data_IF_006009357444
#
_entry.id   IF_006009357444
#
_cell.length_a   1.000
_cell.length_b   1.000
_cell.length_c   1.000
_cell.angle_alpha   90.00
_cell.angle_beta   90.00
_cell.angle_gamma   90.00
#
_symmetry.space_group_name_H-M   'P 1'
#
loop_
_entity.id
_entity.type
_entity.pdbx_description
1 polymer ?
#
# COMPACT_ATOMS: atom_id res chain seq x y z
N UNK A 1 3.15 1.13 -27.18
CA UNK A 1 2.25 1.64 -26.05
C UNK A 1 2.23 2.95 -25.21
N UNK A 2 1.19 3.79 -25.60
CA UNK A 2 1.21 5.29 -25.30
C UNK A 2 1.75 5.20 -23.68
N UNK A 3 2.50 6.54 -24.04
CA UNK A 3 3.08 7.17 -22.26
C UNK A 3 2.20 7.37 -21.38
N UNK A 4 1.64 7.12 -20.04
CA UNK A 4 0.26 7.30 -19.87
C UNK A 4 0.46 8.91 -19.22
N UNK A 5 -0.51 9.55 -19.35
CA UNK A 5 -1.07 11.26 -19.32
C UNK A 5 -0.20 11.19 -16.93
N UNK A 6 -0.03 12.56 -16.77
CA UNK A 6 0.44 12.82 -15.34
C UNK A 6 -1.08 13.10 -15.45
N UNK A 7 -1.55 12.28 -13.87
CA UNK A 7 -2.65 12.05 -13.06
C UNK A 7 -3.65 10.81 -13.68
N UNK A 8 -3.18 10.17 -14.65
CA UNK A 8 -3.03 8.40 -14.61
C UNK A 8 -2.69 7.56 -13.70
N UNK A 9 -1.61 7.75 -13.37
CA UNK A 9 -0.36 6.78 -12.64
C UNK A 9 -0.62 7.38 -11.19
N UNK A 10 0.14 6.71 -10.22
CA UNK A 10 0.23 7.04 -8.67
C UNK A 10 1.59 8.38 -8.84
N UNK A 11 1.49 8.85 -8.06
CA UNK A 11 3.04 9.86 -7.70
C UNK A 11 4.45 8.79 -8.19
N UNK A 12 4.39 8.04 -7.18
CA UNK A 12 5.36 6.82 -7.42
C UNK A 12 5.78 6.90 -8.56
N UNK A 13 4.73 6.13 -9.37
CA UNK A 13 4.81 6.22 -11.05
C UNK A 13 5.53 7.26 -11.94
N UNK A 14 4.65 8.32 -11.12
CA UNK A 14 5.22 9.68 -12.37
C UNK A 14 6.64 10.06 -11.78
N UNK A 15 7.43 9.96 -10.93
CA UNK A 15 8.51 10.14 -10.35
C UNK A 15 9.48 8.96 -11.28
N UNK A 16 9.34 8.08 -11.54
CA UNK A 16 9.90 6.90 -12.35
C UNK A 16 9.77 7.09 -13.83
N UNK A 17 8.66 7.44 -14.34
CA UNK A 17 8.68 8.21 -15.16
C UNK A 17 9.20 9.40 -15.92
N UNK A 18 9.90 10.14 -14.96
CA UNK A 18 10.22 11.21 -15.19
C UNK A 18 11.78 11.76 -15.65
N UNK A 19 13.05 10.10 -15.28
CA UNK A 19 14.05 10.40 -15.92
C UNK A 19 13.71 10.03 -17.61
N UNK A 20 14.78 11.09 -18.20
CA UNK A 20 14.44 10.57 -19.30
C UNK A 20 15.53 9.65 -19.91
N UNK A 21 15.38 9.14 -20.63
CA UNK A 21 15.82 7.57 -21.86
C UNK A 21 16.25 6.23 -20.81
N UNK A 22 15.54 5.97 -19.63
CA UNK A 22 15.38 4.93 -19.16
C UNK A 22 14.25 4.41 -18.94
N UNK A 23 14.15 3.41 -19.91
CA UNK A 23 13.18 2.59 -19.41
C UNK A 23 13.50 1.17 -18.67
N UNK A 24 13.09 1.34 -17.46
CA UNK A 24 13.55 0.22 -16.85
C UNK A 24 12.46 -0.31 -16.93
N UNK A 25 12.36 -1.78 -16.94
CA UNK A 25 10.94 -2.92 -16.76
C UNK A 25 10.32 -2.76 -15.85
N UNK A 26 8.79 -3.01 -15.06
CA UNK A 26 8.48 -2.84 -13.96
C UNK A 26 9.04 -3.98 -13.13
N UNK A 27 9.33 -5.00 -13.68
CA UNK A 27 9.73 -6.13 -13.21
C UNK A 27 11.11 -5.71 -12.36
N UNK A 28 11.88 -5.24 -12.89
CA UNK A 28 13.31 -4.66 -13.02
C UNK A 28 13.33 -3.75 -11.66
N UNK A 29 12.66 -2.67 -12.15
CA UNK A 29 12.32 -2.18 -10.97
C UNK A 29 11.97 -2.36 -9.52
N UNK A 30 11.27 -3.04 -9.58
CA UNK A 30 11.00 -3.95 -8.29
C UNK A 30 11.71 -4.51 -8.00
N UNK A 31 12.46 -5.51 -8.44
CA UNK A 31 14.00 -6.55 -7.92
C UNK A 31 15.09 -5.50 -7.22
N UNK A 32 15.04 -4.35 -8.04
CA UNK A 32 16.68 -3.06 -7.71
C UNK A 32 15.46 -2.47 -6.40
N UNK A 33 14.60 -2.28 -6.10
CA UNK A 33 13.63 -1.67 -4.42
C UNK A 33 14.16 -2.63 -3.69
N UNK A 34 13.86 -4.02 -3.70
CA UNK A 34 13.51 -5.27 -2.98
C UNK A 34 15.15 -5.62 -2.79
N UNK A 35 15.53 -5.58 -3.77
CA UNK A 35 17.45 -5.83 -3.40
C UNK A 35 18.35 -4.73 -3.25
N UNK A 36 18.22 -3.42 -3.11
CA UNK A 36 18.68 -2.50 -2.43
C UNK A 36 18.44 -2.52 -0.87
N UNK A 37 17.06 -2.66 -0.72
CA UNK A 37 16.50 -2.51 0.56
C UNK A 37 16.73 -3.22 1.35
N UNK A 38 16.37 -4.65 0.89
CA UNK A 38 17.32 -5.99 1.24
C UNK A 38 18.26 -5.75 1.68
N UNK A 39 19.46 -5.59 0.75
CA UNK A 39 21.31 -5.77 1.25
C UNK A 39 21.13 -5.08 2.15
N UNK A 40 20.75 -3.97 2.05
CA UNK A 40 20.73 -2.73 3.41
C UNK A 40 20.54 -2.95 4.58
N UNK A 41 19.03 -4.10 4.88
CA UNK A 41 18.96 -4.44 6.01
C UNK A 41 20.10 -5.53 6.38
N UNK A 42 20.18 -6.50 5.45
CA UNK A 42 21.10 -7.42 6.13
C UNK A 42 22.62 -7.02 6.18
N UNK A 43 23.30 -6.49 5.27
CA UNK A 43 24.60 -5.67 5.74
C UNK A 43 24.99 -5.12 6.41
N UNK A 44 23.75 -4.40 7.04
CA UNK A 44 24.11 -3.42 8.32
C UNK A 44 23.42 -4.12 9.34
N UNK A 45 22.60 -4.89 9.54
CA UNK A 45 22.52 -5.45 10.95
C UNK A 45 23.86 -6.74 10.73
N UNK A 46 24.34 -7.21 10.10
CA UNK A 46 25.51 -7.86 9.73
C UNK A 46 26.60 -7.66 10.24
N UNK A 47 26.46 -5.46 10.37
CA UNK A 47 28.17 -4.49 10.65
C UNK A 47 27.68 -4.41 11.67
N UNK A 48 26.33 -4.26 12.17
CA UNK A 48 26.10 -3.67 13.30
C UNK A 48 25.37 -4.71 14.23
N UNK A 49 25.97 -5.49 14.03
CA UNK A 49 25.30 -7.14 14.97
C UNK A 49 23.62 -6.80 15.71
N UNK A 50 22.68 -6.51 14.51
CA UNK A 50 21.29 -6.33 14.64
C UNK A 50 20.56 -7.51 14.03
N UNK A 51 20.88 -8.24 15.05
CA UNK A 51 20.52 -9.75 14.59
C UNK A 51 18.76 -9.75 14.81
N UNK A 52 17.70 -9.22 15.56
CA UNK A 52 16.67 -8.72 15.69
C UNK A 52 16.15 -7.45 14.46
N UNK A 53 16.70 -6.56 14.24
CA UNK A 53 17.18 -5.84 12.86
C UNK A 53 16.96 -6.74 11.59
N UNK A 54 17.44 -7.91 11.62
CA UNK A 54 16.95 -8.20 10.13
C UNK A 54 15.81 -9.20 10.00
N UNK A 55 15.18 -9.46 10.57
CA UNK A 55 13.80 -10.62 10.23
C UNK A 55 13.03 -9.55 10.16
N UNK A 56 12.46 -8.21 10.78
CA UNK A 56 12.29 -7.09 10.96
C UNK A 56 12.23 -6.39 10.25
N UNK A 57 13.18 -6.11 9.72
CA UNK A 57 13.58 -5.46 8.27
C UNK A 57 13.19 -5.89 6.74
N UNK A 58 13.81 -7.20 6.88
CA UNK A 58 13.08 -8.32 5.65
C UNK A 58 11.77 -8.38 5.49
N UNK A 59 10.52 -8.74 7.01
CA UNK A 59 9.36 -8.40 6.61
C UNK A 59 8.94 -6.91 6.22
N UNK A 60 9.28 -6.19 6.70
CA UNK A 60 9.22 -4.74 6.23
C UNK A 60 9.14 -4.38 4.81
N UNK A 61 10.91 -4.61 4.48
CA UNK A 61 10.70 -4.39 2.98
C UNK A 61 10.19 -5.71 1.67
N UNK A 62 9.73 -6.55 2.20
CA UNK A 62 9.27 -7.56 1.40
C UNK A 62 7.24 -7.27 1.79
N UNK A 63 6.81 -6.42 2.93
CA UNK A 63 5.45 -5.86 2.94
C UNK A 63 5.64 -4.86 1.97
N UNK A 64 6.54 -4.00 2.37
CA UNK A 64 6.46 -2.41 1.09
C UNK A 64 6.46 -3.31 -0.33
N UNK A 65 7.31 -3.91 -0.75
CA UNK A 65 7.88 -4.16 -2.16
C UNK A 65 6.88 -5.10 -2.74
N UNK A 66 5.98 -6.15 -1.87
CA UNK A 66 4.15 -6.62 -2.27
C UNK A 66 3.54 -5.56 -2.48
N UNK A 67 3.43 -4.36 -1.57
CA UNK A 67 2.75 -3.13 -1.75
C UNK A 67 2.77 -2.69 -2.97
N UNK A 68 4.15 -2.40 -2.98
CA UNK A 68 4.60 -1.80 -4.97
C UNK A 68 3.71 -2.33 -5.97
N UNK A 69 3.77 -4.39 -5.73
CA UNK A 69 3.18 -4.66 -6.63
C UNK A 69 1.88 -4.92 -6.68
N UNK A 70 1.09 -4.59 -5.53
CA UNK A 70 -0.38 -4.51 -5.59
C UNK A 70 -1.08 -3.29 -6.09
N UNK A 71 -0.21 -2.11 -6.20
CA UNK A 71 -0.10 -0.75 -6.66
C UNK A 71 -0.05 -0.99 -7.89
N UNK A 72 0.57 -1.74 -8.54
CA UNK A 72 0.98 -1.86 -10.07
C UNK A 72 0.17 -2.48 -10.88
N UNK A 73 -0.64 -4.17 -9.95
CA UNK A 73 -1.97 -4.96 -10.19
C UNK A 73 -3.36 -3.49 -10.52
N UNK A 74 -3.71 -2.80 -9.05
CA UNK A 74 -4.44 -2.16 -8.85
C UNK A 74 -4.47 -1.16 -10.21
N UNK A 75 -3.26 -0.93 -10.54
CA UNK A 75 -2.92 0.68 -12.06
C UNK A 75 -4.00 0.01 -12.58
N UNK A 76 -3.05 -1.22 -13.63
CA UNK A 76 -3.12 -1.98 -14.54
C UNK A 76 -4.87 -2.17 -14.84
N UNK A 77 -5.52 -3.29 -13.63
CA UNK A 77 -6.74 -3.58 -13.22
C UNK A 77 -7.66 -2.70 -13.76
N UNK A 78 -7.49 -1.24 -13.29
CA UNK A 78 -8.19 -0.18 -12.96
C UNK A 78 -8.16 0.46 -14.45
N UNK A 79 -6.98 0.66 -15.18
CA UNK A 79 -6.98 1.35 -16.90
C UNK A 79 -7.65 -0.05 -17.66
N UNK A 80 -7.20 -1.32 -17.90
CA UNK A 80 -8.06 -2.27 -18.27
C UNK A 80 -9.47 -2.40 -18.48
N UNK A 81 -10.43 -1.75 -16.87
CA UNK A 81 -11.25 -1.65 -17.04
C UNK A 81 -12.15 -0.85 -17.30
N UNK A 82 -11.50 0.26 -18.27
CA UNK A 82 -11.93 1.43 -18.45
C UNK A 82 -12.69 2.33 -18.04
N UNK A 83 -12.27 2.27 -16.32
CA UNK A 83 -12.98 3.17 -15.33
C UNK A 83 -13.70 4.23 -15.85
N UNK A 84 -14.65 5.07 -15.28
CA UNK A 84 -14.84 6.12 -14.99
C UNK A 84 -14.33 7.18 -14.85
N UNK A 85 -14.00 8.33 -15.64
CA UNK A 85 -13.05 9.43 -15.56
C UNK A 85 -12.66 9.67 -13.81
N UNK A 86 -13.75 10.00 -13.63
CA UNK A 86 -14.00 10.77 -12.23
C UNK A 86 -13.71 9.72 -11.17
N UNK A 87 -13.83 8.58 -11.20
CA UNK A 87 -13.30 7.19 -10.52
C UNK A 87 -10.97 7.33 -10.53
N UNK A 88 -10.97 7.59 -11.51
CA UNK A 88 -9.60 7.81 -11.92
C UNK A 88 -8.97 8.86 -11.77
N UNK A 89 -9.58 9.63 -12.15
CA UNK A 89 -8.86 11.29 -11.06
C UNK A 89 -8.63 11.31 -9.69
N UNK A 90 -9.91 10.36 -9.22
CA UNK A 90 -9.90 10.59 -7.66
C UNK A 90 -8.96 9.58 -7.09
N UNK A 91 -8.81 8.31 -8.19
CA UNK A 91 -7.58 7.68 -7.17
C UNK A 91 -6.31 8.23 -7.79
N UNK A 92 -6.08 8.29 -8.73
CA UNK A 92 -4.53 8.43 -8.91
C UNK A 92 -4.13 10.18 -9.09
N UNK A 93 -4.89 11.27 -9.43
CA UNK A 93 -5.08 12.37 -9.58
C UNK A 93 -5.06 13.27 -8.48
N UNK A 94 -5.60 12.99 -6.98
CA UNK A 94 -6.13 13.71 -6.00
C UNK A 94 -4.69 14.08 -4.83
N UNK A 95 -3.77 13.04 -5.21
CA UNK A 95 -2.46 13.27 -4.05
C UNK A 95 -2.98 12.64 -2.67
N UNK A 96 -4.27 12.37 -2.44
CA UNK A 96 -4.25 12.22 -1.51
C UNK A 96 -3.62 11.16 -0.73
N UNK A 97 -3.08 10.16 -1.48
CA UNK A 97 -1.99 8.93 -0.94
C UNK A 97 -0.46 9.37 -0.20
N UNK A 98 -0.09 10.62 -0.78
CA UNK A 98 0.68 11.12 -0.54
C UNK A 98 0.93 11.89 0.83
N UNK A 99 -0.18 12.60 1.21
CA UNK A 99 -0.76 13.60 2.30
C UNK A 99 -0.96 11.89 3.23
N UNK A 100 -1.67 10.88 3.15
CA UNK A 100 -1.80 10.02 4.11
C UNK A 100 -0.81 9.35 4.50
N UNK A 101 0.29 9.55 3.21
CA UNK A 101 1.18 8.78 3.72
C UNK A 101 2.69 9.69 4.50
N UNK A 102 2.78 10.63 4.30
CA UNK A 102 3.22 11.87 4.65
C UNK A 102 2.56 11.75 6.73
N UNK A 103 1.24 11.98 6.75
CA UNK A 103 0.69 11.92 7.97
C UNK A 103 1.04 10.59 8.92
N UNK A 104 0.79 9.68 8.15
CA UNK A 104 1.19 8.23 8.98
C UNK A 104 2.65 8.15 9.32
N UNK A 105 3.61 8.61 8.19
CA UNK A 105 5.15 8.32 8.16
C UNK A 105 5.69 9.57 9.69
N UNK A 106 5.13 10.88 9.59
CA UNK A 106 5.19 11.70 10.63
C UNK A 106 4.96 11.33 12.08
N UNK A 107 3.35 10.94 12.31
CA UNK A 107 2.63 9.79 13.24
C UNK A 107 3.43 8.79 13.91
N UNK A 108 4.19 8.06 13.31
CA UNK A 108 5.13 6.95 13.71
C UNK A 108 6.50 7.65 14.13
N UNK A 109 7.04 8.38 12.95
CA UNK A 109 8.26 9.15 14.01
C UNK A 109 8.01 9.92 15.30
N UNK A 110 7.22 10.17 15.67
CA UNK A 110 6.51 11.34 16.35
C UNK A 110 6.66 9.92 17.51
N UNK A 111 5.65 8.66 17.20
CA UNK A 111 5.39 7.78 18.19
C UNK A 111 6.68 7.29 18.79
N UNK A 112 7.61 6.92 17.81
CA UNK A 112 9.20 5.85 18.05
C UNK A 112 9.77 6.98 18.63
N UNK A 113 9.53 7.67 18.63
CA UNK A 113 10.98 9.64 19.06
C UNK A 113 10.43 10.05 20.31
N UNK A 114 9.25 10.19 20.28
CA UNK A 114 8.42 11.15 21.58
C UNK A 114 7.11 10.78 21.93
N UNK A 115 6.85 9.46 22.42
CA UNK A 115 5.94 8.38 22.93
C UNK A 115 6.67 7.47 23.32
N UNK A 116 7.52 6.79 22.58
CA UNK A 116 7.88 5.53 22.82
C UNK A 116 9.08 5.55 23.52
N UNK A 117 8.90 6.62 24.43
CA UNK A 117 10.71 6.82 25.01
C UNK A 117 10.87 5.89 26.56
N UNK A 118 10.04 5.26 27.12
CA UNK A 118 9.99 4.24 28.35
C UNK A 118 10.30 2.92 27.61
N UNK A 119 11.76 2.48 28.17
CA UNK A 119 12.55 1.37 27.90
C UNK A 119 11.42 -0.08 28.21
N UNK A 120 11.84 -0.85 27.31
CA UNK A 120 12.51 -0.95 26.57
C UNK A 120 11.15 -0.31 24.75
N UNK A 121 12.31 0.63 24.03
CA UNK A 121 11.59 1.16 22.66
C UNK A 121 11.54 0.27 21.99
N UNK A 122 10.91 0.54 20.76
CA UNK A 122 10.95 -0.69 19.53
C UNK A 122 12.16 0.19 18.93
N UNK A 123 12.43 1.11 19.12
CA UNK A 123 13.85 1.61 18.54
C UNK A 123 14.82 0.91 18.80
N UNK A 124 15.28 0.72 19.99
CA UNK A 124 16.32 -0.05 21.03
C UNK A 124 16.16 -1.24 20.89
N UNK A 125 15.29 -2.15 20.91
CA UNK A 125 14.76 -3.51 20.81
C UNK A 125 15.36 -4.09 19.15
N UNK A 126 15.20 -3.24 18.34
CA UNK A 126 15.40 -3.86 16.31
C UNK A 126 17.01 -2.90 16.74
N UNK A 127 17.47 -1.87 16.82
CA UNK A 127 18.83 -1.66 16.71
C UNK A 127 19.79 -1.43 17.64
N UNK A 128 19.66 -1.76 18.94
CA UNK A 128 20.02 -2.06 19.87
C UNK A 128 19.42 -0.70 20.83
N UNK A 129 21.09 -0.81 22.14
CA UNK A 129 20.72 0.24 23.25
C UNK A 129 21.46 1.78 22.78
N UNK A 130 22.15 1.56 21.42
CA UNK A 130 23.02 2.43 21.20
C UNK A 130 22.90 2.65 19.20
N UNK A 131 21.76 2.89 18.97
CA UNK A 131 21.29 2.60 17.54
C UNK A 131 22.07 3.28 16.56
N UNK A 132 22.78 2.67 15.85
CA UNK A 132 23.41 3.50 14.67
C UNK A 132 22.85 4.28 13.69
N UNK A 133 23.47 4.99 13.58
CA UNK A 133 23.09 6.49 12.28
C UNK A 133 22.62 5.60 10.76
N UNK A 134 23.73 4.93 10.44
CA UNK A 134 23.24 4.77 9.29
C UNK A 134 22.07 3.62 9.34
N UNK A 135 21.92 2.88 9.77
CA UNK A 135 21.10 1.27 10.31
C UNK A 135 19.53 2.34 10.61
N UNK A 136 19.87 3.20 11.24
CA UNK A 136 18.58 4.03 11.78
C UNK A 136 17.88 5.07 10.95
N UNK A 137 18.44 5.46 9.74
CA UNK A 137 18.41 6.25 8.74
C UNK A 137 17.68 4.89 7.63
N UNK A 138 18.01 4.04 7.38
CA UNK A 138 17.53 2.92 6.55
C UNK A 138 16.03 2.69 7.31
N UNK A 139 16.05 2.03 8.58
CA UNK A 139 14.82 2.08 8.94
C UNK A 139 13.43 3.00 9.00
N UNK A 140 14.53 4.43 8.90
CA UNK A 140 13.37 5.18 8.53
C UNK A 140 13.17 5.68 7.21
N UNK A 141 13.91 5.24 6.21
CA UNK A 141 12.92 5.16 4.40
C UNK A 141 12.66 3.81 4.73
N UNK A 142 12.42 2.93 5.06
CA UNK A 142 11.84 1.74 4.91
C UNK A 142 10.13 1.99 5.55
N UNK A 143 10.41 2.27 6.72
CA UNK A 143 9.03 2.70 7.40
C UNK A 143 8.53 3.88 6.70
N UNK A 144 8.81 4.59 6.02
CA UNK A 144 8.29 6.00 4.76
C UNK A 144 7.62 5.29 3.88
N UNK A 145 8.60 4.32 3.44
CA UNK A 145 7.49 3.24 1.88
C UNK A 145 6.87 2.66 2.64
N UNK A 146 6.56 2.06 3.42
CA UNK A 146 5.43 1.20 4.04
C UNK A 146 4.45 2.74 4.23
N UNK A 147 4.37 3.34 5.17
CA UNK A 147 3.43 4.26 5.54
C UNK A 147 3.01 4.90 4.09
N UNK A 148 3.66 4.92 3.15
CA UNK A 148 2.86 5.56 1.89
C UNK A 148 2.24 4.31 1.06
N UNK A 149 3.14 3.09 1.24
CA UNK A 149 1.80 1.91 0.57
C UNK A 149 0.58 1.74 1.07
N UNK A 150 0.63 1.49 2.72
CA UNK A 150 -0.71 1.21 3.45
C UNK A 150 -1.49 2.58 3.21
N UNK A 151 -1.06 3.74 3.21
CA UNK A 151 -1.64 5.04 2.77
C UNK A 151 -2.50 4.88 1.44
N UNK A 152 -1.19 4.44 0.88
CA UNK A 152 -1.97 4.13 -1.14
C UNK A 152 -2.93 3.05 -1.03
N UNK A 153 -2.73 1.91 -0.25
CA UNK A 153 -3.79 0.69 -0.10
C UNK A 153 -5.40 1.37 1.08
N UNK A 154 -4.91 2.22 1.92
CA UNK A 154 -6.28 2.88 2.58
C UNK A 154 -6.77 3.55 1.72
N UNK A 155 -6.15 4.50 0.85
CA UNK A 155 -6.89 5.05 -0.11
C UNK A 155 -7.65 4.64 -1.68
N UNK A 156 -7.58 3.36 -1.85
CA UNK A 156 -7.36 2.58 -2.86
C UNK A 156 -8.75 1.41 -2.42
N UNK A 157 -9.17 1.61 -1.61
CA UNK A 157 -10.06 1.04 -0.64
C UNK A 157 -11.18 2.01 -0.52
N UNK A 158 -10.88 3.18 -0.06
CA UNK A 158 -12.43 4.26 -0.31
C UNK A 158 -13.04 4.67 -1.24
N UNK A 159 -12.09 4.73 -2.35
CA UNK A 159 -12.15 5.28 -3.47
C UNK A 159 -13.09 4.19 -4.02
N UNK A 160 -12.34 2.71 -3.67
CA UNK A 160 -13.11 1.38 -4.76
C UNK A 160 -14.40 1.69 -3.84
N UNK A 161 -14.79 1.86 -2.89
CA UNK A 161 -15.92 1.62 -2.27
C UNK A 161 -16.92 2.96 -2.60
N UNK A 162 -16.22 4.26 -2.57
CA UNK A 162 -17.14 5.17 -3.79
C UNK A 162 -17.52 5.03 -5.14
N UNK A 163 -16.60 4.69 -5.77
CA UNK A 163 -16.76 3.79 -6.99
C UNK A 163 -17.89 2.68 -6.81
N UNK A 164 -17.93 2.06 -6.54
CA UNK A 164 -19.45 0.79 -6.14
C UNK A 164 -20.33 1.80 -6.08
N UNK A 165 -20.73 2.88 -5.51
CA UNK A 165 -21.63 3.44 -4.90
C UNK A 165 -22.22 4.29 -6.12
N UNK A 166 -21.23 5.19 -6.60
CA UNK A 166 -21.57 6.54 -7.63
C UNK A 166 -21.59 6.09 -8.99
N UNK A 167 -20.77 5.07 -9.43
CA UNK A 167 -20.92 5.17 -10.74
C UNK A 167 -21.29 3.76 -11.31
N UNK A 168 -22.15 3.81 -12.43
CA UNK A 168 -22.57 2.50 -13.32
C UNK A 168 -21.04 2.00 -13.94
N UNK A 169 -21.65 0.95 -13.81
CA UNK A 169 -20.43 -0.53 -14.22
C UNK A 169 -20.73 -1.60 -15.28
N UNK A 170 -20.20 -1.65 -16.59
CA UNK A 170 -20.69 -2.88 -16.81
C UNK A 170 -20.10 -4.01 -16.19
N UNK A 171 -20.81 -5.48 -16.65
CA UNK A 171 -19.99 -6.74 -16.04
C UNK A 171 -18.58 -7.11 -15.84
N UNK A 172 -17.72 -6.69 -17.33
CA UNK A 172 -16.69 -6.60 -17.43
C UNK A 172 -16.21 -6.01 -16.85
N UNK A 173 -15.93 -4.36 -16.74
CA UNK A 173 -15.59 -3.36 -15.58
C UNK A 173 -15.82 -4.06 -14.52
N UNK A 174 -16.76 -3.71 -14.21
CA UNK A 174 -17.26 -4.81 -12.21
C UNK A 174 -16.34 -5.93 -12.09
N UNK A 175 -16.09 -7.01 -12.99
CA UNK A 175 -15.20 -8.01 -12.57
C UNK A 175 -13.61 -8.03 -12.67
N UNK A 176 -13.01 -6.76 -13.64
CA UNK A 176 -11.31 -6.53 -13.50
C UNK A 176 -11.37 -5.64 -12.07
N UNK A 177 -12.49 -4.67 -11.92
CA UNK A 177 -12.68 -3.85 -10.83
C UNK A 177 -13.04 -4.66 -9.17
N UNK A 178 -13.27 -5.71 -9.11
CA UNK A 178 -13.52 -6.74 -8.25
C UNK A 178 -12.54 -7.35 -7.76
N UNK A 179 -11.41 -7.54 -8.97
CA UNK A 179 -9.98 -8.31 -8.50
C UNK A 179 -9.33 -6.61 -8.52
N UNK A 180 -9.06 -5.82 -8.46
CA UNK A 180 -8.37 -4.45 -8.55
C UNK A 180 -8.89 -4.65 -6.65
N UNK A 181 -10.32 -4.72 -6.40
CA UNK A 181 -10.26 -4.56 -4.83
C UNK A 181 -9.95 -5.85 -3.98
N UNK A 182 -9.78 -6.88 -4.70
CA UNK A 182 -9.38 -7.80 -3.80
C UNK A 182 -7.85 -7.66 -3.43
N UNK A 183 -7.58 -7.20 -5.10
CA UNK A 183 -5.37 -6.85 -4.57
C UNK A 183 -5.04 -5.79 -3.34
N UNK A 184 -5.97 -5.22 -3.33
CA UNK A 184 -6.31 -3.80 -1.86
C UNK A 184 -6.63 -4.60 -0.66
N UNK A 185 -7.50 -5.46 -0.44
CA UNK A 185 -8.16 -6.38 0.16
C UNK A 185 -6.99 -7.54 0.55
N UNK A 186 -6.30 -8.01 -0.10
CA UNK A 186 -5.15 -8.94 0.03
C UNK A 186 -3.87 -8.12 0.54
N UNK A 187 -3.03 -6.88 0.20
CA UNK A 187 -2.11 -6.17 0.37
C UNK A 187 -2.56 -5.79 2.36
N UNK A 188 -3.67 -5.64 2.46
CA UNK A 188 -4.26 -4.67 3.40
C UNK A 188 -3.87 -5.77 4.67
N UNK A 189 -4.50 -7.55 4.18
CA UNK A 189 -4.05 -8.39 5.56
C UNK A 189 -2.63 -8.82 5.35
N UNK A 190 -1.87 -8.62 4.19
CA UNK A 190 -0.47 -8.74 4.59
C UNK A 190 0.26 -8.10 4.88
N UNK A 191 -0.36 -6.87 5.80
CA UNK A 191 0.38 -6.25 6.74
C UNK A 191 0.27 -6.59 8.14
N UNK A 192 -0.49 -7.97 8.16
CA UNK A 192 -0.71 -8.62 9.54
C UNK A 192 0.97 -9.28 10.22
N UNK A 193 1.79 -9.60 8.60
CA UNK A 193 3.07 -9.95 9.04
C UNK A 193 3.97 -9.14 10.03
N UNK A 194 3.21 -7.88 9.94
CA UNK A 194 4.02 -7.02 10.85
C UNK A 194 3.63 -6.72 12.35
N UNK A 195 2.34 -7.65 12.98
CA UNK A 195 2.39 -7.83 14.43
C UNK A 195 3.43 -8.19 14.74
N UNK A 196 3.70 -9.29 14.90
CA UNK A 196 4.80 -9.96 15.77
C UNK A 196 5.99 -8.91 16.20
N UNK A 197 6.18 -8.07 15.53
CA UNK A 197 7.08 -6.73 16.07
C UNK A 197 6.79 -6.04 16.63
N UNK A 198 5.03 -5.47 16.72
CA UNK A 198 4.79 -4.20 17.54
C UNK A 198 4.08 -5.30 18.37
N UNK A 199 3.75 -6.31 18.74
CA UNK A 199 2.75 -6.91 19.86
C UNK A 199 3.09 -6.37 21.43
N UNK A 200 4.35 -6.18 21.63
CA UNK A 200 4.34 -5.26 22.61
C UNK A 200 4.52 -3.74 22.75
N UNK A 201 3.74 -2.65 21.55
CA UNK A 201 3.40 -1.78 21.21
C UNK A 201 2.10 -1.83 21.24
N UNK A 202 0.97 -1.51 22.75
CA UNK A 202 -0.05 -1.06 22.12
C UNK A 202 -0.64 -0.50 21.12
N UNK A 203 -0.37 0.76 20.87
CA UNK A 203 -0.88 1.76 20.06
C UNK A 203 0.08 1.19 18.61
N UNK A 204 0.49 0.95 18.42
CA UNK A 204 1.50 -0.06 16.83
C UNK A 204 0.04 -0.68 16.47
N UNK A 205 0.15 -1.56 17.60
CA UNK A 205 -1.12 -2.95 17.68
C UNK A 205 -2.20 -2.48 16.98
N UNK A 206 -2.76 -2.12 17.79
CA UNK A 206 -3.87 -0.68 17.23
C UNK A 206 -3.96 -0.18 16.38
N UNK A 207 -3.01 0.50 15.91
CA UNK A 207 -3.17 1.22 14.71
C UNK A 207 -2.90 0.36 13.25
N UNK A 208 -1.87 -0.93 13.17
CA UNK A 208 -2.28 -1.70 12.11
C UNK A 208 -3.51 -2.61 11.87
N UNK A 209 -3.61 -3.14 12.97
CA UNK A 209 -4.93 -4.65 12.91
C UNK A 209 -6.00 -3.76 13.15
N UNK A 210 -5.94 -2.11 13.46
CA UNK A 210 -7.21 -1.42 13.31
C UNK A 210 -7.52 -1.31 11.99
N UNK A 211 -6.09 -0.69 11.40
CA UNK A 211 -5.98 -0.37 10.33
C UNK A 211 -6.28 -1.52 8.96
N UNK A 212 -5.98 -2.94 9.61
CA UNK A 212 -6.22 -3.99 8.49
C UNK A 212 -7.91 -4.00 8.27
N UNK A 213 -8.19 -4.16 9.70
CA UNK A 213 -9.82 -3.96 9.77
C UNK A 213 -10.83 -2.85 9.23
N UNK A 214 -10.24 -2.03 9.05
CA UNK A 214 -10.83 -0.95 8.34
C UNK A 214 -10.31 -0.77 6.39
N UNK A 215 -9.85 -1.50 6.05
CA UNK A 215 -9.52 -1.81 4.93
C UNK A 215 -10.25 -2.85 4.41
N UNK A 216 -10.59 -4.27 5.21
CA UNK A 216 -11.20 -5.42 4.59
C UNK A 216 -12.44 -5.04 4.66
N UNK A 217 -12.88 -4.28 6.08
CA UNK A 217 -14.31 -3.81 5.82
C UNK A 217 -14.63 -2.68 4.52
N UNK A 218 -14.39 -1.77 4.52
CA UNK A 218 -14.22 -0.74 3.56
C UNK A 218 -14.46 -2.14 1.74
N UNK A 219 -13.69 -2.42 1.90
CA UNK A 219 -13.03 -3.20 0.73
C UNK A 219 -14.04 -4.42 0.26
N UNK A 220 -14.47 -5.19 1.44
CA UNK A 220 -15.87 -5.93 1.55
C UNK A 220 -17.06 -5.32 1.16
N UNK A 221 -17.06 -4.18 1.67
CA UNK A 221 -18.27 -3.45 1.31
C UNK A 221 -18.75 -3.04 -0.43
N UNK A 222 -17.85 -2.45 -0.65
CA UNK A 222 -17.54 -2.43 -2.00
C UNK A 222 -17.95 -3.63 -3.11
N UNK A 223 -17.23 -4.38 -2.34
CA UNK A 223 -17.61 -5.64 -3.07
C UNK A 223 -18.82 -5.99 -3.25
N UNK A 224 -19.73 -5.98 -1.87
CA UNK A 224 -21.11 -6.29 -1.53
C UNK A 224 -22.21 -5.62 -2.36
N UNK A 225 -21.91 -4.49 -2.44
CA UNK A 225 -22.68 -2.73 -3.38
C UNK A 225 -22.40 -3.34 -4.79
N UNK A 226 -21.13 -3.71 -5.23
CA UNK A 226 -20.57 -4.41 -6.82
C UNK A 226 -21.32 -5.67 -6.98
N UNK A 227 -21.45 -6.35 -5.97
CA UNK A 227 -22.13 -7.37 -6.49
C UNK A 227 -24.16 -7.62 -6.63
N UNK A 228 -24.36 -6.65 -5.77
CA UNK A 228 -26.28 -6.11 -5.66
C UNK A 228 -26.66 -5.64 -6.77
N UNK A 229 -25.73 -4.66 -7.33
CA UNK A 229 -25.92 -3.67 -8.84
C UNK A 229 -25.49 -4.30 -9.83
N UNK A 230 -24.70 -5.71 -9.98
CA UNK A 230 -24.93 -6.71 -10.78
C UNK A 230 -26.22 -7.24 -11.34
N UNK A 231 -26.60 -7.96 -10.00
CA UNK A 231 -27.74 -8.75 -10.17
C UNK A 231 -29.29 -7.69 -9.98
N UNK A 232 -29.39 -6.44 -9.85
CA UNK A 232 -30.59 -5.86 -10.28
C UNK A 232 -30.26 -5.73 -11.80
N UNK A 233 -29.88 -5.44 -12.68
CA UNK A 233 -29.74 -4.86 -13.52
C UNK A 233 -29.67 -6.44 -14.37
N UNK A 234 -29.72 -7.35 -14.40
CA UNK A 234 -30.38 -8.47 -15.32
C UNK A 234 -31.76 -9.22 -15.15
N UNK A 235 -32.75 -8.67 -14.56
CA UNK A 235 -34.11 -8.94 -14.53
C UNK A 235 -35.28 -8.13 -15.58
N UNK A 236 -34.22 -7.36 -16.21
CA UNK A 236 -35.17 -6.68 -17.17
C UNK A 236 -35.67 -7.26 -18.33
N UNK A 237 -35.14 -8.24 -18.91
CA UNK A 237 -35.32 -8.80 -20.52
C UNK A 237 -36.00 -10.34 -20.59
N UNK A 238 -37.20 -10.69 -20.19
CA UNK A 238 -38.09 -10.93 -20.86
C UNK A 238 -39.37 -10.82 -20.59
N UNK A 239 -39.82 -9.87 -21.62
CA UNK A 239 -41.20 -9.57 -21.91
C UNK A 239 -41.53 -9.41 -23.78
N UNK A 240 -41.39 -10.50 -24.55
CA UNK A 240 -42.00 -11.04 -25.39
C UNK A 240 -42.79 -10.10 -26.17
N UNK A 241 -42.82 -10.28 -27.37
CA UNK A 241 -43.79 -11.14 -28.45
C UNK A 241 -43.59 -12.94 -28.26
#
# INVERSE_FOLDING_TARGET
>A
MATPEYGETWVYESIIGAVPGVNVPTWLALALQFGLFEAGVIVLSLIYDLSAGIVAGTVAVTVATAGSVAMLRISRLVRDANAPESYRHLLFGSSVEVVLGVVSFVGIVTYLFAFDATEPTLVTQLLGPEPPVLATYLTLLVLWDLCYRIGTGWWASVTGLWRSVRCDLDATAARRLRRADLETMAFGLLQLALVPFVIAHPLLLVAIVGHVVAVVTVTALSLAVLRRRAGSGGGLTTSSP
#
